data_IF_699230798870
#
_entry.id   IF_699230798870
#
_cell.length_a   1.000
_cell.length_b   1.000
_cell.length_c   1.000
_cell.angle_alpha   90.00
_cell.angle_beta   90.00
_cell.angle_gamma   90.00
#
_symmetry.space_group_name_H-M   'P 1'
#
loop_
_entity.id
_entity.type
_entity.pdbx_description
1 polymer ?
#
# COMPACT_ATOMS: atom_id res chain seq x y z
N UNK A 1 0.77 61.75 -32.33
CA UNK A 1 1.04 61.52 -30.79
C UNK A 1 0.36 60.26 -30.64
N UNK A 2 0.45 59.10 -30.58
CA UNK A 2 -0.60 58.01 -29.93
C UNK A 2 -0.43 57.86 -28.42
N UNK A 3 -1.73 58.05 -27.77
CA UNK A 3 -1.87 57.90 -26.47
C UNK A 3 -1.82 56.55 -25.99
N UNK A 4 -0.17 56.08 -26.02
CA UNK A 4 -0.74 54.81 -24.95
C UNK A 4 -1.56 54.72 -23.62
N UNK A 5 -2.43 53.92 -23.67
CA UNK A 5 -3.58 53.89 -22.07
C UNK A 5 -2.54 52.67 -21.73
N UNK A 6 -1.47 53.01 -20.36
CA UNK A 6 -0.83 52.10 -19.38
C UNK A 6 -1.96 51.77 -18.72
N UNK A 7 -2.47 50.28 -18.71
CA UNK A 7 -3.22 49.34 -18.07
C UNK A 7 -2.64 49.52 -16.64
N UNK A 8 -3.92 49.79 -15.78
CA UNK A 8 -3.07 49.95 -14.50
C UNK A 8 -2.94 47.95 -13.91
N UNK A 9 -2.18 47.54 -13.75
CA UNK A 9 -1.36 46.18 -13.36
C UNK A 9 -2.38 46.39 -12.27
N UNK A 10 -3.79 45.33 -11.92
CA UNK A 10 -4.28 44.70 -10.82
C UNK A 10 -2.99 43.56 -10.26
N UNK A 11 -2.73 43.82 -8.91
CA UNK A 11 -2.08 42.54 -7.96
C UNK A 11 -3.23 41.75 -7.28
N UNK A 12 -2.80 41.34 -6.71
CA UNK A 12 -3.30 40.42 -5.76
C UNK A 12 -3.22 41.02 -4.18
N UNK A 13 -4.05 40.91 -3.83
CA UNK A 13 -3.90 41.82 -2.43
C UNK A 13 -3.18 40.53 -1.05
N UNK A 14 -2.47 41.39 -0.29
CA UNK A 14 -2.40 40.04 0.73
C UNK A 14 -3.15 39.52 1.75
N UNK A 15 -4.19 40.28 1.62
CA UNK A 15 -5.34 39.83 2.50
C UNK A 15 -5.89 38.50 1.68
N UNK A 16 -6.22 38.67 0.27
CA UNK A 16 -6.41 37.10 -0.50
C UNK A 16 -5.73 36.26 0.05
N UNK A 17 -4.56 36.29 -0.29
CA UNK A 17 -3.76 35.88 0.12
C UNK A 17 -3.78 34.89 1.42
N UNK A 18 -3.78 35.80 2.62
CA UNK A 18 -3.83 34.73 3.64
C UNK A 18 -5.30 34.09 4.14
N UNK A 19 -6.18 34.79 3.66
CA UNK A 19 -7.34 33.63 3.54
C UNK A 19 -7.40 32.27 2.58
N UNK A 20 -6.97 32.57 1.18
CA UNK A 20 -6.30 31.13 0.85
C UNK A 20 -5.61 30.39 1.63
N UNK A 21 -4.08 30.79 2.15
CA UNK A 21 -3.90 29.53 2.55
C UNK A 21 -4.50 29.00 4.18
N UNK A 22 -5.44 30.30 5.14
CA UNK A 22 -6.20 29.58 5.55
C UNK A 22 -6.84 28.87 5.41
N UNK A 23 -7.56 28.83 4.19
CA UNK A 23 -8.70 27.59 3.68
C UNK A 23 -7.90 26.25 3.03
N UNK A 24 -6.95 26.56 2.95
CA UNK A 24 -5.92 25.53 2.45
C UNK A 24 -5.48 24.91 3.64
N UNK A 25 -5.19 25.43 4.63
CA UNK A 25 -4.40 24.59 6.15
C UNK A 25 -6.02 24.02 6.77
N UNK A 26 -7.04 24.36 6.24
CA UNK A 26 -8.22 23.56 7.15
C UNK A 26 -8.30 22.00 6.29
N UNK A 27 -8.51 22.43 4.90
CA UNK A 27 -8.23 21.33 4.04
C UNK A 27 -7.67 20.29 4.29
N UNK A 28 -6.29 20.49 4.27
CA UNK A 28 -4.99 20.36 4.09
C UNK A 28 -5.06 19.49 5.36
N UNK A 29 -5.13 19.80 6.96
CA UNK A 29 -5.26 18.76 7.90
C UNK A 29 -6.16 17.73 8.36
N UNK A 30 -7.34 17.40 7.19
CA UNK A 30 -8.16 16.68 7.06
C UNK A 30 -7.69 15.60 5.72
N UNK A 31 -7.41 16.31 4.96
CA UNK A 31 -7.19 15.93 3.39
C UNK A 31 -5.75 15.02 3.80
N UNK A 32 -4.95 15.17 4.11
CA UNK A 32 -3.56 15.00 4.10
C UNK A 32 -3.84 13.05 5.07
N UNK A 33 -4.17 13.19 6.12
CA UNK A 33 -4.72 12.26 7.09
C UNK A 33 -5.61 10.82 6.21
N UNK A 34 -6.54 11.84 5.87
CA UNK A 34 -7.80 10.94 4.75
C UNK A 34 -6.75 10.26 3.60
N UNK A 35 -6.32 10.86 2.86
CA UNK A 35 -5.51 10.37 1.81
C UNK A 35 -4.47 9.16 2.07
N UNK A 36 -3.58 9.84 3.20
CA UNK A 36 -2.46 8.66 4.03
C UNK A 36 -3.83 7.29 4.17
N UNK A 37 -5.18 7.00 4.97
CA UNK A 37 -5.03 6.01 5.24
C UNK A 37 -5.61 5.46 4.10
N UNK A 38 -6.41 5.97 3.02
CA UNK A 38 -6.77 5.71 1.88
C UNK A 38 -5.85 4.71 1.11
N UNK A 39 -4.49 5.29 1.46
CA UNK A 39 -3.34 4.93 -0.18
C UNK A 39 -2.58 3.49 0.89
N UNK A 40 -3.01 3.23 2.00
CA UNK A 40 -2.67 2.16 3.11
C UNK A 40 -3.78 1.28 2.84
N UNK A 41 -4.75 1.53 3.45
CA UNK A 41 -5.15 0.13 2.99
C UNK A 41 -5.67 -0.07 1.10
N UNK A 42 -5.45 0.38 0.52
CA UNK A 42 -5.25 -0.06 -0.71
C UNK A 42 -3.76 -0.61 -1.01
N UNK A 43 -2.85 -0.36 -0.57
CA UNK A 43 -1.64 -1.08 -0.43
C UNK A 43 -1.84 -2.64 0.31
N UNK A 44 -2.75 -2.66 1.35
CA UNK A 44 -2.87 -3.83 1.82
C UNK A 44 -3.69 -4.58 1.00
N UNK A 45 -4.84 -4.80 0.50
CA UNK A 45 -5.93 -4.83 -0.23
C UNK A 45 -5.14 -5.19 -1.56
N UNK A 46 -4.03 -4.60 -1.95
CA UNK A 46 -3.48 -4.84 -3.29
C UNK A 46 -2.40 -6.52 -3.02
N UNK A 47 -1.77 -5.82 -1.99
CA UNK A 47 -0.98 -6.90 -1.46
C UNK A 47 -2.00 -8.37 -1.23
N UNK A 48 -3.03 -8.77 -0.67
CA UNK A 48 -3.52 -9.48 -0.66
C UNK A 48 -4.34 -9.78 -1.44
N UNK A 49 -4.56 -9.34 -2.76
CA UNK A 49 -4.82 -9.61 -4.11
C UNK A 49 -3.94 -10.56 -4.87
N UNK A 50 -2.60 -9.85 -4.56
CA UNK A 50 -1.27 -10.41 -5.07
C UNK A 50 -1.01 -11.46 -5.40
N UNK A 51 -1.30 -12.22 -3.88
CA UNK A 51 -0.51 -13.08 -3.34
C UNK A 51 -1.81 -14.56 -3.42
N UNK A 52 -2.86 -14.22 -4.43
CA UNK A 52 -3.61 -15.29 -5.13
C UNK A 52 -2.89 -16.88 -5.48
N UNK A 53 -2.00 -16.50 -6.17
CA UNK A 53 -0.97 -17.98 -6.66
C UNK A 53 -0.32 -18.83 -4.80
N UNK A 54 -0.08 -18.26 -3.88
CA UNK A 54 0.53 -18.42 -2.92
C UNK A 54 -1.08 -19.33 -2.25
N UNK A 55 -2.12 -18.68 -2.24
CA UNK A 55 -3.09 -19.27 -1.94
C UNK A 55 -4.08 -20.88 -2.39
N UNK A 56 -3.55 -20.46 -3.71
CA UNK A 56 -3.80 -22.23 -5.22
C UNK A 56 -3.05 -23.00 -4.73
N UNK A 57 -1.80 -22.37 -4.51
CA UNK A 57 -1.02 -23.74 -4.16
C UNK A 57 -0.96 -24.31 -2.61
N UNK A 58 -1.41 -23.90 -1.95
CA UNK A 58 -1.61 -23.85 -0.60
C UNK A 58 -2.69 -25.08 -0.62
N UNK A 59 -3.88 -24.64 -1.42
CA UNK A 59 -5.02 -24.95 -1.63
C UNK A 59 -4.88 -26.67 -2.05
N UNK A 60 -4.08 -26.65 -3.13
CA UNK A 60 -3.40 -27.43 -3.84
C UNK A 60 -2.45 -28.81 -3.17
N UNK A 61 -1.78 -28.42 -2.18
CA UNK A 61 -1.08 -28.79 -1.40
C UNK A 61 -1.58 -29.73 -0.61
N UNK A 62 -3.15 -29.30 -0.20
CA UNK A 62 -3.80 -29.23 1.29
C UNK A 62 -4.78 -30.51 0.48
N UNK A 63 -4.78 -30.48 -0.70
CA UNK A 63 -5.79 -31.71 -1.34
C UNK A 63 -5.28 -32.94 -1.86
N UNK A 64 -3.81 -32.74 -2.06
CA UNK A 64 -3.03 -33.57 -2.44
C UNK A 64 -2.43 -34.73 -1.10
N UNK A 65 -2.62 -34.09 -0.07
CA UNK A 65 -1.10 -34.01 1.01
C UNK A 65 -2.79 -35.00 2.14
N UNK A 66 -3.83 -34.17 2.19
CA UNK A 66 -5.18 -33.91 2.94
C UNK A 66 -4.52 -33.51 4.28
N UNK A 67 -3.92 -32.46 4.37
CA UNK A 67 -3.45 -32.25 5.76
C UNK A 67 -2.73 -30.65 5.08
N UNK A 68 -2.43 -29.64 5.97
CA UNK A 68 -2.13 -28.15 5.78
C UNK A 68 -0.76 -28.55 6.39
N UNK A 69 -0.30 -29.56 7.36
CA UNK A 69 1.15 -29.63 7.50
C UNK A 69 2.27 -29.87 6.79
N UNK A 70 3.18 -29.10 6.12
CA UNK A 70 4.13 -29.56 5.15
C UNK A 70 3.98 -28.50 3.94
N UNK A 71 2.79 -27.86 3.93
CA UNK A 71 2.81 -27.01 3.36
C UNK A 71 3.40 -25.80 3.62
N UNK A 72 4.34 -25.56 2.99
CA UNK A 72 5.65 -24.63 3.23
C UNK A 72 6.25 -24.29 1.50
N UNK A 73 6.82 -22.86 2.15
CA UNK A 73 7.13 -22.73 0.87
C UNK A 73 8.65 -23.34 0.40
N UNK A 74 8.66 -23.48 -1.37
CA UNK A 74 9.05 -24.01 -1.93
C UNK A 74 9.30 -24.97 -1.82
N UNK A 75 8.05 -25.61 -1.18
CA UNK A 75 7.95 -27.34 -1.32
C UNK A 75 5.92 -27.23 -1.84
N UNK A 76 5.82 -28.63 -2.51
CA UNK A 76 4.34 -28.97 -3.24
C UNK A 76 3.99 -27.73 -3.91
N UNK A 77 4.98 -27.55 -4.94
CA UNK A 77 4.94 -26.32 -6.09
C UNK A 77 4.37 -24.56 -5.51
N UNK A 78 4.53 -24.56 -3.70
CA UNK A 78 4.59 -23.15 -3.21
C UNK A 78 5.75 -22.43 -3.81
N UNK A 79 5.14 -21.66 -3.74
CA UNK A 79 6.85 -20.53 -3.91
C UNK A 79 7.52 -20.44 -3.02
N UNK A 80 8.27 -19.88 -3.72
CA UNK A 80 9.52 -19.29 -2.43
C UNK A 80 9.04 -18.46 -1.55
N UNK A 81 9.53 -18.08 -0.27
CA UNK A 81 9.56 -17.00 0.29
C UNK A 81 10.00 -15.81 -0.38
N UNK A 82 9.15 -14.56 -0.14
CA UNK A 82 9.46 -13.08 -0.33
C UNK A 82 10.43 -12.62 0.28
N UNK A 83 11.36 -12.38 0.92
CA UNK A 83 12.29 -12.11 2.37
C UNK A 83 12.29 -10.20 2.06
N UNK A 84 12.52 -10.08 3.26
CA UNK A 84 12.01 -8.59 3.73
C UNK A 84 13.00 -7.59 2.49
N UNK A 85 12.15 -6.49 2.54
CA UNK A 85 12.43 -5.72 1.42
C UNK A 85 12.35 -6.22 0.30
N UNK A 86 10.95 -7.01 -0.37
CA UNK A 86 10.98 -7.56 -1.48
C UNK A 86 11.94 -8.43 -2.58
N UNK A 87 13.05 -9.14 -1.47
CA UNK A 87 13.92 -9.71 -1.77
C UNK A 87 13.85 -11.29 -2.71
N UNK A 88 14.18 -11.86 -3.63
CA UNK A 88 14.29 -13.33 -4.17
C UNK A 88 12.96 -13.49 -5.01
N UNK A 89 11.19 -12.32 -5.08
CA UNK A 89 10.58 -12.43 -6.21
C UNK A 89 9.61 -10.87 -6.33
N UNK A 90 9.16 -10.17 -6.74
CA UNK A 90 8.49 -8.96 -6.70
C UNK A 90 6.61 -9.52 -6.92
N UNK A 91 6.03 -9.04 -5.69
CA UNK A 91 4.52 -8.45 -5.83
C UNK A 91 4.39 -7.09 -5.46
N UNK A 92 3.34 -6.99 -6.14
CA UNK A 92 3.48 -5.46 -5.80
C UNK A 92 2.36 -5.46 -4.28
N UNK A 93 2.78 -4.63 -3.67
CA UNK A 93 2.81 -3.98 -2.39
C UNK A 93 2.59 -5.26 -1.37
N UNK A 94 3.69 -5.98 -1.25
CA UNK A 94 3.96 -6.97 -0.43
C UNK A 94 5.06 -6.78 -0.05
N UNK A 95 5.72 -6.87 1.13
CA UNK A 95 7.48 -6.80 1.63
C UNK A 95 8.45 -7.75 1.70
N UNK A 96 7.54 -8.54 2.79
CA UNK A 96 8.38 -9.93 2.98
C UNK A 96 6.80 -10.81 2.78
N UNK A 97 6.85 -12.39 2.37
CA UNK A 97 5.57 -12.83 2.57
C UNK A 97 6.20 -14.85 2.91
N UNK A 98 6.28 -15.14 4.01
CA UNK A 98 6.13 -16.56 4.28
C UNK A 98 4.83 -17.75 4.36
N UNK A 99 5.15 -18.96 4.20
CA UNK A 99 3.83 -20.06 3.99
C UNK A 99 4.69 -21.18 5.13
N UNK A 100 4.36 -21.31 5.99
CA UNK A 100 4.69 -22.42 6.85
C UNK A 100 3.18 -22.72 7.44
N UNK A 101 3.14 -24.40 7.51
CA UNK A 101 1.76 -25.28 7.26
C UNK A 101 0.57 -24.41 6.65
N UNK A 102 0.40 -24.28 5.48
CA UNK A 102 -0.51 -23.12 4.70
C UNK A 102 -1.01 -21.92 5.75
N UNK A 103 0.14 -21.86 6.75
CA UNK A 103 -0.75 -20.56 7.20
C UNK A 103 0.59 -19.22 6.14
N UNK A 104 -0.18 -18.11 5.69
CA UNK A 104 0.44 -17.26 5.00
C UNK A 104 0.85 -15.94 6.23
N UNK A 105 2.17 -15.64 6.26
CA UNK A 105 2.21 -14.51 7.12
C UNK A 105 3.16 -13.11 6.09
N UNK A 106 2.89 -12.27 5.89
CA UNK A 106 3.09 -11.17 5.00
C UNK A 106 2.94 -9.67 5.69
N UNK A 107 4.01 -9.25 5.19
CA UNK A 107 4.50 -7.79 5.66
C UNK A 107 3.70 -7.43 4.26
N UNK A 108 3.05 -5.88 4.37
CA UNK A 108 2.89 -5.35 3.42
C UNK A 108 4.00 -3.47 3.30
N UNK A 109 4.09 -2.87 1.83
CA UNK A 109 4.56 -1.91 1.88
C UNK A 109 3.35 -0.45 2.12
N UNK A 110 2.43 -0.97 3.01
CA UNK A 110 1.60 -0.24 4.06
C UNK A 110 2.10 0.15 4.85
N UNK A 111 1.78 1.67 5.92
CA UNK A 111 2.45 1.70 6.92
C UNK A 111 1.55 2.34 7.92
N UNK A 112 2.04 1.82 9.21
CA UNK A 112 0.94 2.44 10.66
C UNK A 112 1.23 4.01 10.30
N UNK A 113 0.57 4.60 11.34
CA UNK A 113 0.68 6.02 11.52
C UNK A 113 2.40 6.10 12.23
N UNK A 114 3.11 5.17 12.97
CA UNK A 114 4.66 5.29 13.13
C UNK A 114 5.47 4.99 12.24
N UNK A 115 4.76 4.60 10.83
CA UNK A 115 5.79 4.38 9.45
C UNK A 115 6.19 2.75 9.25
N UNK A 116 5.71 2.04 10.15
CA UNK A 116 5.91 0.28 10.07
C UNK A 116 5.23 -0.60 9.65
N UNK A 117 5.69 -1.28 8.72
CA UNK A 117 5.09 -2.02 7.68
C UNK A 117 4.04 -2.68 8.27
N UNK A 118 2.70 -2.48 7.28
CA UNK A 118 1.66 -3.38 8.19
C UNK A 118 1.65 -5.04 7.62
N UNK A 119 1.24 -5.58 9.23
CA UNK A 119 1.30 -7.03 8.14
C UNK A 119 -0.12 -7.82 8.51
N UNK A 120 -0.09 -9.29 7.53
CA UNK A 120 -1.23 -9.84 7.62
C UNK A 120 -1.15 -10.88 7.57
N UNK A 121 -1.69 -12.04 8.35
CA UNK A 121 -2.20 -13.40 8.50
C UNK A 121 -3.16 -14.40 7.71
N UNK A 122 -2.88 -15.07 6.84
CA UNK A 122 -4.01 -15.72 6.34
C UNK A 122 -4.13 -16.79 6.81
N UNK A 123 -5.07 -17.33 7.23
CA UNK A 123 -5.38 -18.82 8.10
C UNK A 123 -6.51 -19.95 6.80
N UNK A 124 -6.61 -20.52 6.52
CA UNK A 124 -7.04 -21.65 5.62
C UNK A 124 -8.38 -21.39 6.09
#
# INVERSE_FOLDING_TARGET
MKHSKQKKQQGFTLIELMIVVAIIGILAAFAVPAYSDYTQRTRVAGAAAGISGFKTAIAMCAQERGQLNGCNNAANDIPAAIAANNAGATIAYVDELAVTNGIITMTTTGVDDQGANLSLTLTP
#
